data_IF_087616241703
#
_entry.id   IF_087616241703
#
_cell.length_a   1.000
_cell.length_b   1.000
_cell.length_c   1.000
_cell.angle_alpha   90.00
_cell.angle_beta   90.00
_cell.angle_gamma   90.00
#
_symmetry.space_group_name_H-M   'P 1'
#
loop_
_entity.id
_entity.type
_entity.pdbx_description
1 polymer ?
#
# COMPACT_ATOMS: atom_id res chain seq x y z
N UNK A 1 -8.97 6.27 -4.99
CA UNK A 1 -8.96 4.88 -6.59
C UNK A 1 -7.59 4.83 -6.84
N UNK A 2 -6.77 3.49 -6.85
CA UNK A 2 -6.06 3.42 -7.14
C UNK A 2 -5.57 3.48 -8.86
N UNK A 3 -4.51 4.27 -9.07
CA UNK A 3 -4.83 4.51 -10.63
C UNK A 3 -3.44 3.87 -10.93
N UNK A 4 -2.45 3.48 -10.65
CA UNK A 4 -0.96 2.80 -11.44
C UNK A 4 -0.60 2.33 -10.57
N UNK A 5 0.67 1.25 -10.32
CA UNK A 5 1.34 0.44 -9.23
C UNK A 5 2.78 0.65 -9.50
N UNK A 6 3.66 0.51 -8.26
CA UNK A 6 5.48 0.92 -8.40
C UNK A 6 5.64 -0.20 -8.73
N UNK A 7 5.42 -1.34 -8.58
CA UNK A 7 5.83 -2.69 -9.54
C UNK A 7 4.76 -3.51 -9.43
N UNK A 8 5.41 -4.59 -10.34
CA UNK A 8 4.36 -5.83 -11.04
C UNK A 8 4.28 -6.61 -10.22
N UNK A 9 5.08 -7.11 -9.13
CA UNK A 9 4.27 -8.09 -8.04
C UNK A 9 3.12 -7.42 -7.16
N UNK A 10 3.04 -5.89 -7.05
CA UNK A 10 1.85 -5.13 -6.32
C UNK A 10 1.01 -5.53 -7.31
N UNK A 11 0.93 -5.50 -8.75
CA UNK A 11 -0.64 -5.23 -9.53
C UNK A 11 -0.75 -6.62 -9.45
N UNK A 12 0.08 -7.71 -9.69
CA UNK A 12 -0.51 -8.96 -9.59
C UNK A 12 -1.44 -8.85 -8.61
N UNK A 13 -1.12 -9.22 -7.10
CA UNK A 13 -2.11 -9.16 -5.72
C UNK A 13 -2.73 -8.58 -5.92
N UNK A 14 -2.88 -7.55 -6.50
CA UNK A 14 -4.10 -6.79 -6.36
C UNK A 14 -5.14 -7.20 -7.69
N UNK A 15 -4.71 -8.02 -8.52
CA UNK A 15 -5.79 -8.36 -9.58
C UNK A 15 -5.64 -10.29 -9.18
N UNK A 16 -5.41 -10.38 -7.91
CA UNK A 16 -5.72 -11.82 -7.24
C UNK A 16 -4.74 -12.89 -7.78
N UNK A 17 -3.69 -12.44 -7.92
CA UNK A 17 -2.28 -13.62 -8.27
C UNK A 17 -1.24 -13.67 -7.25
N UNK A 18 -1.00 -14.81 -7.46
CA UNK A 18 0.66 -15.31 -6.54
C UNK A 18 1.52 -15.05 -7.07
N UNK A 19 2.33 -14.27 -5.75
CA UNK A 19 3.60 -14.09 -6.34
C UNK A 19 4.64 -14.93 -5.65
N UNK A 20 5.86 -15.17 -6.35
CA UNK A 20 6.68 -15.56 -5.58
C UNK A 20 7.45 -14.77 -4.71
N UNK A 21 8.14 -14.73 -3.76
CA UNK A 21 9.45 -13.79 -3.56
C UNK A 21 8.67 -13.11 -1.65
N UNK A 22 6.94 -13.57 -1.83
CA UNK A 22 6.58 -12.50 -0.81
C UNK A 22 5.91 -13.83 0.02
N UNK A 23 5.73 -13.74 1.20
CA UNK A 23 5.17 -14.72 2.16
C UNK A 23 3.21 -14.42 1.85
N UNK A 24 2.64 -15.98 2.07
CA UNK A 24 1.13 -16.05 1.55
C UNK A 24 0.70 -15.11 2.51
N UNK A 25 0.91 -15.02 3.58
CA UNK A 25 0.29 -13.69 4.37
C UNK A 25 -0.15 -12.76 4.29
N UNK A 26 1.47 -12.44 3.62
CA UNK A 26 1.26 -10.89 3.65
C UNK A 26 0.85 -10.84 2.27
N UNK A 27 0.70 -11.37 1.14
CA UNK A 27 -0.03 -11.24 0.14
C UNK A 27 -1.40 -11.40 0.38
N UNK A 28 -2.14 -11.77 1.40
CA UNK A 28 -3.86 -11.46 1.33
C UNK A 28 -3.52 -10.55 2.25
N UNK A 29 -2.88 -10.14 3.33
CA UNK A 29 -2.87 -9.17 3.92
C UNK A 29 -3.10 -7.65 3.31
N UNK A 30 -1.97 -7.93 2.28
CA UNK A 30 -1.76 -6.77 1.58
C UNK A 30 -2.70 -5.98 0.53
N UNK A 31 -3.54 -7.53 -0.12
CA UNK A 31 -4.55 -7.42 -0.79
C UNK A 31 -6.05 -6.73 0.05
N UNK A 32 -5.98 -7.29 1.11
CA UNK A 32 -7.00 -6.27 2.19
C UNK A 32 -6.49 -5.18 1.86
N UNK A 33 -5.60 -4.32 1.92
CA UNK A 33 -4.85 -3.45 2.17
C UNK A 33 -5.48 -2.41 1.20
N UNK A 34 -4.94 -3.01 -0.13
CA UNK A 34 -4.92 -2.22 -0.90
C UNK A 34 -6.37 -1.80 -1.59
N UNK A 35 -7.14 -2.78 -1.39
CA UNK A 35 -8.26 -2.24 -1.43
C UNK A 35 -9.33 -0.91 -0.72
N UNK A 36 -8.63 -1.10 0.91
CA UNK A 36 -8.80 -0.34 1.63
C UNK A 36 -8.22 1.04 1.04
N UNK A 37 -6.88 1.17 0.56
CA UNK A 37 -6.79 2.40 -0.31
C UNK A 37 -7.16 2.58 -1.52
N UNK A 38 -7.50 1.79 -2.53
CA UNK A 38 -8.88 1.81 -3.44
C UNK A 38 -9.96 2.62 -3.10
N UNK A 39 -10.61 2.02 -1.84
CA UNK A 39 -11.93 2.56 -1.73
C UNK A 39 -12.15 3.59 -0.66
N UNK A 40 -10.73 4.06 -0.63
CA UNK A 40 -10.60 5.79 0.36
C UNK A 40 -10.73 6.85 -0.52
N UNK A 41 -11.73 7.60 0.11
CA UNK A 41 -12.05 8.84 -0.47
C UNK A 41 -10.75 10.12 -0.17
N UNK A 42 -10.70 10.01 1.19
CA UNK A 42 -9.41 11.04 1.77
C UNK A 42 -8.77 9.93 2.66
N UNK A 43 -7.22 10.72 2.46
CA UNK A 43 -6.03 10.19 3.40
C UNK A 43 -6.49 9.59 4.72
N UNK A 44 -7.43 10.78 5.63
CA UNK A 44 -7.78 10.15 6.64
C UNK A 44 -8.89 8.61 6.87
N UNK A 45 -9.46 8.30 6.04
CA UNK A 45 -10.05 6.90 6.02
C UNK A 45 -8.52 5.68 6.30
N UNK A 46 -7.80 6.19 5.72
CA UNK A 46 -6.57 5.34 5.88
C UNK A 46 -6.13 5.08 7.45
N UNK A 47 -6.14 6.17 8.42
CA UNK A 47 -6.48 6.51 9.65
C UNK A 47 -6.63 5.31 10.36
N UNK A 48 -7.98 4.80 9.87
CA UNK A 48 -8.99 3.53 10.83
C UNK A 48 -8.66 2.08 9.60
N UNK A 49 -7.90 1.52 10.41
CA UNK A 49 -7.56 1.41 11.95
C UNK A 49 -6.13 1.97 12.26
N UNK A 50 -6.30 2.24 13.40
CA UNK A 50 -4.69 2.92 13.93
C UNK A 50 -3.74 2.02 13.49
N UNK A 51 -3.87 0.49 13.41
CA UNK A 51 -2.84 -0.30 13.33
C UNK A 51 -2.54 -0.20 11.41
N UNK A 52 -3.09 0.64 11.09
CA UNK A 52 -2.41 0.85 9.36
C UNK A 52 -1.04 1.40 9.78
N UNK A 53 -0.96 2.85 10.68
CA UNK A 53 0.57 3.64 11.07
C UNK A 53 0.47 4.46 9.57
N UNK A 54 -0.56 5.17 9.27
CA UNK A 54 -0.73 5.97 7.75
C UNK A 54 0.54 6.89 8.40
N UNK A 55 1.74 7.55 7.48
CA UNK A 55 2.48 8.39 7.78
C UNK A 55 2.99 8.76 6.40
N UNK A 56 3.42 10.18 6.25
CA UNK A 56 4.13 10.51 4.93
C UNK A 56 5.96 10.49 5.27
N UNK A 57 5.98 10.33 4.13
CA UNK A 57 7.73 9.47 4.36
C UNK A 57 8.56 11.17 4.06
N UNK A 58 9.84 10.60 4.53
CA UNK A 58 10.88 12.01 4.19
C UNK A 58 11.90 11.40 3.84
N UNK A 59 12.54 12.67 3.44
CA UNK A 59 14.20 12.54 2.55
C UNK A 59 13.42 12.06 0.98
N UNK A 60 14.31 11.18 0.40
CA UNK A 60 14.01 10.55 -1.09
C UNK A 60 12.52 10.22 -1.20
N UNK A 61 12.23 9.51 -0.15
CA UNK A 61 10.62 9.21 -0.45
C UNK A 61 9.63 9.81 0.04
N UNK A 62 9.60 11.03 -0.16
CA UNK A 62 8.74 12.23 0.57
C UNK A 62 7.32 12.67 -0.16
N UNK A 63 7.46 12.70 -1.32
CA UNK A 63 6.48 11.96 -2.11
C UNK A 63 5.39 11.23 -1.48
N UNK A 64 5.71 10.66 -1.08
CA UNK A 64 4.80 8.70 -0.35
C UNK A 64 4.28 8.81 0.69
N UNK A 65 3.10 8.38 0.87
CA UNK A 65 2.76 7.64 1.89
C UNK A 65 2.96 6.59 2.11
N UNK A 66 2.77 5.75 3.73
CA UNK A 66 2.79 4.49 3.95
C UNK A 66 1.40 4.10 4.67
N UNK A 67 1.56 2.94 4.14
CA UNK A 67 0.60 2.47 5.43
C UNK A 67 1.49 0.54 6.04
N UNK A 68 0.74 0.35 6.99
CA UNK A 68 1.90 -1.15 7.96
C UNK A 68 1.12 -2.41 7.35
N UNK A 69 1.44 -3.01 6.76
CA UNK A 69 1.11 -5.16 6.92
C UNK A 69 0.89 -5.16 8.06
N UNK A 70 2.44 -5.19 8.32
CA UNK A 70 2.90 -5.90 9.52
C UNK A 70 4.50 -4.99 9.99
N UNK A 71 5.03 -5.77 10.88
CA UNK A 71 5.99 -5.14 11.06
C UNK A 71 7.06 -5.13 9.90
N UNK A 72 7.42 -6.01 9.18
CA UNK A 72 8.58 -5.88 7.58
C UNK A 72 7.53 -5.06 7.21
N UNK A 73 6.85 -5.14 6.39
CA UNK A 73 6.04 -5.10 5.13
C UNK A 73 4.85 -3.69 4.93
N UNK A 74 5.05 -2.73 3.93
CA UNK A 74 4.18 -1.92 4.08
C UNK A 74 3.88 -1.51 2.67
N UNK A 75 2.72 -0.88 2.29
CA UNK A 75 2.27 -0.41 1.19
C UNK A 75 2.83 1.31 1.19
N UNK A 76 3.42 1.38 -0.27
CA UNK A 76 3.83 3.38 0.09
C UNK A 76 3.05 3.48 -1.24
N UNK A 77 2.38 5.02 -1.22
CA UNK A 77 1.88 5.32 -2.27
C UNK A 77 1.67 6.74 -2.46
N UNK A 78 1.86 7.51 -3.75
CA UNK A 78 1.52 8.74 -4.23
C UNK A 78 -0.05 8.65 -3.64
N UNK A 79 -0.57 10.31 -3.64
CA UNK A 79 -2.26 10.71 -3.32
C UNK A 79 -1.83 11.97 -3.40
N UNK A 80 -3.00 12.20 -4.39
CA UNK A 80 -3.51 13.54 -4.58
C UNK A 80 -4.94 13.29 -5.31
N UNK A 81 -5.74 14.00 -4.65
CA UNK A 81 -7.08 14.73 -4.43
C UNK A 81 -8.00 13.39 -5.11
N UNK A 82 -7.81 12.17 -3.85
CA UNK A 82 -8.88 10.85 -4.26
C UNK A 82 -8.30 9.79 -4.96
N UNK A 83 -6.83 10.03 -5.69
CA UNK A 83 -6.04 9.53 -6.43
C UNK A 83 -5.00 8.48 -5.98
N UNK A 84 -4.96 7.58 -5.62
CA UNK A 84 -3.44 6.34 -5.50
C UNK A 84 -2.59 6.36 -6.16
N UNK A 85 -1.65 7.15 -6.56
CA UNK A 85 -0.44 6.17 -7.67
C UNK A 85 0.69 5.48 -7.08
N UNK A 86 1.52 5.09 -8.00
CA UNK A 86 2.88 4.23 -7.71
C UNK A 86 2.58 3.37 -6.51
N UNK A 87 1.45 2.70 -6.03
CA UNK A 87 0.84 1.87 -5.37
C UNK A 87 2.14 0.60 -5.17
N UNK A 88 2.69 0.21 -3.99
CA UNK A 88 3.38 -0.68 -3.88
C UNK A 88 3.96 -1.58 -2.87
N UNK A 89 3.84 -2.55 -2.64
CA UNK A 89 4.76 -3.80 -1.86
C UNK A 89 5.87 -3.39 -1.36
N UNK A 90 5.95 -3.30 -0.39
CA UNK A 90 8.12 -3.18 -0.05
C UNK A 90 8.47 -3.93 1.50
N UNK A 91 9.52 -4.67 1.82
CA UNK A 91 10.10 -4.85 2.60
C UNK A 91 10.56 -3.66 2.89
N UNK A 92 10.03 -2.74 4.48
CA UNK A 92 10.47 -2.02 4.97
C UNK A 92 11.16 -2.17 6.45
N UNK A 93 11.97 -1.78 6.32
CA UNK A 93 13.14 -1.91 7.64
C UNK A 93 13.37 -0.44 7.73
#
# INVERSE_FOLDING_TARGET
>A
MIISFGNKETEKIWEGERVSGLPNEIQEKGRRKLRMINNSQDLRDLQVPSSNKLEKLKGDLKAYYSIRINDQWRILFKWDAGFASEVKIVDYH
#
